data_IF_948240241815
#
_entry.id   IF_948240241815
#
_cell.length_a   1.000
_cell.length_b   1.000
_cell.length_c   1.000
_cell.angle_alpha   90.00
_cell.angle_beta   90.00
_cell.angle_gamma   90.00
#
_symmetry.space_group_name_H-M   'P 1'
#
loop_
_entity.id
_entity.type
_entity.pdbx_description
1 polymer ?
#
# COMPACT_ATOMS: atom_id res chain seq x y z
N UNK A 1 4.68 -60.72 44.32
CA UNK A 1 4.21 -61.48 43.78
C UNK A 1 3.52 -60.89 42.10
N UNK A 2 3.91 -61.65 40.98
CA UNK A 2 4.83 -62.76 40.36
C UNK A 2 5.07 -62.15 39.06
N UNK A 3 6.44 -62.63 38.89
CA UNK A 3 7.33 -63.64 38.50
C UNK A 3 6.60 -63.87 36.93
N UNK A 4 7.09 -63.70 35.34
CA UNK A 4 7.84 -64.34 34.53
C UNK A 4 7.10 -65.54 33.67
N UNK A 5 7.39 -65.40 32.49
CA UNK A 5 7.48 -66.63 31.80
C UNK A 5 7.42 -66.13 30.75
N UNK A 6 8.66 -66.29 28.99
CA UNK A 6 9.42 -67.24 28.37
C UNK A 6 8.78 -67.89 27.78
N UNK A 7 9.26 -67.44 25.87
CA UNK A 7 9.65 -68.01 25.11
C UNK A 7 8.62 -69.06 24.67
N UNK A 8 8.22 -68.84 23.49
CA UNK A 8 7.92 -70.54 22.28
C UNK A 8 7.96 -69.91 20.91
N UNK A 9 9.25 -71.03 20.49
CA UNK A 9 9.72 -71.06 19.06
C UNK A 9 8.07 -71.80 18.49
N UNK A 10 8.67 -71.65 17.39
CA UNK A 10 8.14 -73.14 15.87
C UNK A 10 7.25 -72.15 14.62
N UNK A 11 7.30 -72.37 13.36
CA UNK A 11 8.46 -72.78 12.36
C UNK A 11 7.14 -72.94 11.02
N UNK A 12 7.81 -72.84 9.90
CA UNK A 12 6.91 -73.56 9.12
C UNK A 12 6.45 -72.26 8.14
N UNK A 13 6.67 -71.74 6.82
CA UNK A 13 6.35 -72.60 5.82
C UNK A 13 7.40 -72.23 4.65
N UNK A 14 7.89 -73.00 3.57
CA UNK A 14 7.92 -72.67 2.38
C UNK A 14 8.30 -71.54 1.58
N UNK A 15 9.52 -71.59 0.70
CA UNK A 15 9.97 -70.54 -0.68
C UNK A 15 8.41 -71.01 -1.31
N UNK A 16 8.29 -69.93 -2.40
CA UNK A 16 8.03 -70.16 -4.32
C UNK A 16 7.81 -68.36 -3.94
N UNK A 17 8.27 -68.17 -5.03
CA UNK A 17 8.85 -66.77 -5.63
C UNK A 17 6.94 -66.32 -6.67
N UNK A 18 7.25 -64.65 -6.25
CA UNK A 18 7.23 -63.55 -7.76
C UNK A 18 6.71 -62.22 -6.54
N UNK A 19 7.81 -61.54 -7.54
CA UNK A 19 7.67 -59.75 -7.45
C UNK A 19 6.58 -59.21 -6.62
N UNK A 20 7.70 -57.92 -5.64
CA UNK A 20 6.88 -57.36 -5.08
C UNK A 20 6.68 -55.88 -6.05
N UNK A 21 6.13 -54.94 -6.06
CA UNK A 21 5.39 -53.89 -7.25
C UNK A 21 6.52 -53.04 -5.55
N UNK A 22 7.40 -51.69 -6.23
CA UNK A 22 7.84 -50.71 -5.81
C UNK A 22 6.83 -49.85 -4.64
N UNK A 23 7.61 -49.51 -3.40
CA UNK A 23 6.49 -48.71 -2.85
C UNK A 23 7.31 -46.97 -3.23
N UNK A 24 6.86 -46.57 -3.63
CA UNK A 24 7.05 -45.16 -4.44
C UNK A 24 6.88 -44.37 -2.99
N UNK A 25 7.92 -43.32 -3.46
CA UNK A 25 7.65 -42.28 -2.24
C UNK A 25 7.29 -41.00 -2.82
N UNK A 26 6.03 -41.63 -2.60
CA UNK A 26 4.81 -39.94 -2.76
C UNK A 26 5.04 -38.61 -1.74
N UNK A 27 6.07 -38.81 -0.49
CA UNK A 27 6.11 -37.48 -0.37
C UNK A 27 7.05 -36.09 -0.77
N UNK A 28 8.20 -37.12 -1.68
CA UNK A 28 9.26 -36.27 -2.00
C UNK A 28 8.55 -35.57 -3.33
N UNK A 29 7.66 -36.01 -4.76
CA UNK A 29 7.33 -35.10 -5.58
C UNK A 29 6.22 -34.25 -5.15
N UNK A 30 5.23 -34.64 -4.10
CA UNK A 30 4.40 -33.37 -3.91
C UNK A 30 5.25 -31.87 -3.35
N UNK A 31 6.50 -32.14 -2.56
CA UNK A 31 7.09 -30.99 -1.91
C UNK A 31 7.81 -30.10 -2.96
N UNK A 32 8.21 -30.86 -4.33
CA UNK A 32 8.96 -30.70 -5.85
C UNK A 32 8.34 -30.23 -6.45
N UNK A 33 6.83 -30.68 -6.72
CA UNK A 33 5.74 -29.63 -7.43
C UNK A 33 5.35 -28.50 -6.63
N UNK A 34 5.38 -28.24 -5.61
CA UNK A 34 4.80 -27.33 -4.90
C UNK A 34 5.45 -26.34 -5.03
N UNK A 35 6.82 -26.31 -4.83
CA UNK A 35 8.11 -25.57 -5.26
C UNK A 35 8.37 -25.10 -6.86
N UNK A 36 8.27 -25.90 -7.52
CA UNK A 36 8.11 -25.57 -8.78
C UNK A 36 7.24 -24.61 -9.23
N UNK A 37 5.67 -24.89 -8.67
CA UNK A 37 4.96 -24.14 -8.84
C UNK A 37 4.17 -22.63 -8.42
N UNK A 38 5.18 -22.48 -6.92
CA UNK A 38 5.38 -21.48 -6.42
C UNK A 38 6.79 -20.64 -7.42
N UNK A 39 7.78 -21.35 -7.80
CA UNK A 39 8.63 -20.57 -8.80
C UNK A 39 8.45 -19.96 -9.79
N UNK A 40 7.54 -20.79 -10.49
CA UNK A 40 7.19 -20.86 -11.78
C UNK A 40 5.56 -19.06 -11.62
N UNK A 41 5.32 -19.33 -10.24
CA UNK A 41 4.03 -18.07 -10.08
C UNK A 41 4.88 -16.55 -10.07
N UNK A 42 6.33 -17.39 -9.38
CA UNK A 42 6.90 -16.27 -9.05
C UNK A 42 7.66 -15.36 -10.31
N UNK A 43 8.19 -16.24 -11.07
CA UNK A 43 8.56 -15.68 -12.24
C UNK A 43 7.65 -15.46 -12.84
N UNK A 44 6.60 -15.79 -13.59
CA UNK A 44 5.21 -15.45 -14.42
C UNK A 44 4.93 -13.49 -13.38
N UNK A 45 5.06 -13.54 -12.55
CA UNK A 45 4.68 -12.28 -11.64
C UNK A 45 5.77 -11.07 -12.05
N UNK A 46 7.30 -11.94 -11.81
CA UNK A 46 8.49 -10.90 -12.27
C UNK A 46 8.40 -10.43 -13.70
N UNK A 47 7.87 -11.05 -14.51
CA UNK A 47 7.40 -11.15 -16.46
C UNK A 47 6.50 -10.06 -16.32
N UNK A 48 5.75 -9.52 -15.59
CA UNK A 48 4.58 -8.47 -15.58
C UNK A 48 4.80 -7.52 -14.90
N UNK A 49 6.36 -7.22 -14.48
CA UNK A 49 6.76 -5.82 -14.11
C UNK A 49 7.45 -4.97 -14.89
N UNK A 50 8.07 -5.66 -15.44
CA UNK A 50 8.82 -5.12 -16.80
C UNK A 50 9.34 -6.17 -17.72
N UNK A 51 9.49 -5.32 -19.02
CA UNK A 51 9.73 -6.10 -20.53
C UNK A 51 10.91 -6.68 -20.39
N UNK A 52 11.36 -7.24 -21.48
CA UNK A 52 12.88 -7.47 -21.65
C UNK A 52 13.83 -6.46 -22.00
N UNK A 53 13.36 -5.28 -22.70
CA UNK A 53 14.27 -4.00 -22.20
C UNK A 53 14.43 -3.54 -21.16
N UNK A 54 14.02 -4.14 -20.01
CA UNK A 54 13.43 -3.26 -18.73
C UNK A 54 12.77 -2.43 -18.54
N UNK A 55 11.86 -1.80 -19.51
CA UNK A 55 10.90 -1.04 -19.09
C UNK A 55 9.72 -1.31 -18.24
N UNK A 56 9.37 -0.74 -17.49
CA UNK A 56 7.95 -0.70 -16.31
C UNK A 56 6.63 -0.31 -17.03
N UNK A 57 5.49 -1.15 -17.60
CA UNK A 57 4.45 -0.49 -17.41
C UNK A 57 3.31 -0.63 -16.54
N UNK A 58 2.92 0.66 -17.02
CA UNK A 58 1.40 0.67 -16.05
C UNK A 58 0.19 -0.70 -16.54
N UNK A 59 -0.96 -0.79 -16.26
CA UNK A 59 -1.87 -2.05 -16.39
C UNK A 59 -2.44 -1.64 -17.88
N UNK A 60 -2.44 -0.63 -18.51
CA UNK A 60 -2.71 -0.67 -20.25
C UNK A 60 -1.57 -0.83 -20.84
N UNK A 61 -0.22 -1.32 -20.23
CA UNK A 61 0.83 -1.53 -21.63
C UNK A 61 2.02 -0.14 -21.26
N UNK A 62 1.29 0.52 -21.16
CA UNK A 62 2.18 2.22 -21.49
C UNK A 62 3.12 2.06 -20.36
N UNK A 63 4.64 2.50 -21.33
CA UNK A 63 5.91 2.68 -20.50
C UNK A 63 5.71 3.21 -19.45
N UNK A 64 6.38 3.26 -18.18
CA UNK A 64 6.57 4.32 -17.16
C UNK A 64 7.44 4.57 -16.69
N UNK A 65 8.16 5.94 -15.91
CA UNK A 65 9.36 6.18 -15.79
C UNK A 65 9.45 5.05 -14.17
N UNK A 66 10.94 5.22 -13.96
CA UNK A 66 11.56 4.85 -12.26
C UNK A 66 11.15 6.03 -11.76
N UNK A 67 11.20 5.91 -9.77
CA UNK A 67 11.36 6.84 -9.45
C UNK A 67 11.71 6.78 -8.23
N UNK A 68 11.47 7.66 -7.08
CA UNK A 68 12.05 7.37 -5.48
C UNK A 68 10.91 7.82 -4.78
N UNK A 69 11.21 6.96 -3.46
CA UNK A 69 10.16 7.08 -2.24
C UNK A 69 9.89 8.27 -2.13
N UNK A 70 11.00 9.76 -2.10
CA UNK A 70 10.95 10.86 -2.02
C UNK A 70 10.08 11.62 -2.94
N UNK A 71 10.16 11.39 -4.66
CA UNK A 71 9.48 11.83 -5.41
C UNK A 71 7.92 11.51 -4.88
N UNK A 72 7.95 10.12 -4.93
CA UNK A 72 6.16 9.63 -4.55
C UNK A 72 6.02 10.25 -3.61
N UNK A 73 6.40 10.19 -2.14
CA UNK A 73 5.89 11.27 -1.45
C UNK A 73 5.60 12.93 -1.54
N UNK A 74 6.41 13.30 -2.10
CA UNK A 74 6.41 14.40 -2.46
C UNK A 74 5.13 14.85 -3.57
N UNK A 75 4.94 14.22 -4.60
CA UNK A 75 3.56 13.77 -5.37
C UNK A 75 3.04 14.08 -4.79
N UNK A 76 2.78 12.43 -3.43
CA UNK A 76 1.51 12.39 -2.66
C UNK A 76 0.74 14.07 -1.75
N UNK A 77 1.83 14.43 -1.57
CA UNK A 77 1.85 16.25 -0.85
C UNK A 77 1.03 17.12 -1.72
N UNK A 78 1.46 17.16 -3.00
CA UNK A 78 0.68 18.10 -3.84
C UNK A 78 -0.44 18.63 -3.81
N UNK A 79 -1.74 17.41 -3.05
CA UNK A 79 -3.29 17.85 -3.13
C UNK A 79 -3.61 18.10 -2.03
N UNK A 80 -2.80 18.28 -1.00
CA UNK A 80 -2.74 18.45 0.53
C UNK A 80 -3.00 19.71 0.49
N UNK A 81 -4.57 19.94 1.32
CA UNK A 81 -4.75 21.20 1.30
C UNK A 81 -5.71 21.90 0.43
N UNK A 82 -5.60 21.50 -0.30
CA UNK A 82 -6.65 22.17 -1.88
C UNK A 82 -7.45 21.14 -2.81
N UNK A 83 -7.52 20.12 -2.00
CA UNK A 83 -8.30 19.05 -2.64
C UNK A 83 -9.62 18.75 -1.92
N UNK A 84 -10.92 18.57 -2.32
CA UNK A 84 -12.15 18.21 -1.64
C UNK A 84 -11.82 16.72 -1.59
N UNK A 85 -12.73 15.80 -0.95
CA UNK A 85 -13.07 14.40 -0.70
C UNK A 85 -14.37 14.25 -1.40
N UNK A 86 -14.38 13.79 -2.69
CA UNK A 86 -15.02 13.67 -3.59
C UNK A 86 -15.75 11.84 -4.00
N UNK A 87 -16.89 11.74 -3.45
CA UNK A 87 -17.12 10.10 -3.51
C UNK A 87 -17.20 9.34 -5.26
N UNK A 88 -16.10 9.11 -5.33
CA UNK A 88 -16.16 8.46 -7.15
C UNK A 88 -15.41 9.96 -7.84
N UNK A 89 -14.69 10.88 -7.10
CA UNK A 89 -13.74 11.65 -7.12
C UNK A 89 -12.71 10.58 -7.81
N UNK A 90 -11.83 11.22 -9.08
CA UNK A 90 -10.49 10.57 -9.75
C UNK A 90 -11.08 9.71 -10.87
N UNK A 91 -12.03 9.03 -10.78
CA UNK A 91 -12.84 7.66 -11.23
C UNK A 91 -12.84 8.20 -12.85
N UNK A 92 -12.86 9.27 -13.01
CA UNK A 92 -12.49 9.72 -14.68
C UNK A 92 -11.47 9.65 -15.42
N UNK A 93 -11.05 8.70 -16.35
CA UNK A 93 -9.86 8.45 -17.14
C UNK A 93 -8.96 9.66 -17.05
N UNK A 94 -9.71 10.76 -17.50
CA UNK A 94 -9.20 12.68 -18.43
C UNK A 94 -8.77 12.76 -17.06
N UNK A 95 -9.19 12.65 -16.13
CA UNK A 95 -8.71 13.57 -14.39
C UNK A 95 -7.32 13.13 -13.83
N UNK A 96 -7.59 11.75 -14.10
CA UNK A 96 -6.63 10.85 -13.12
C UNK A 96 -5.35 10.10 -14.17
N UNK A 97 -5.80 10.77 -15.53
CA UNK A 97 -5.00 10.65 -15.99
C UNK A 97 -4.36 11.89 -16.75
N UNK A 98 -4.65 13.51 -16.22
CA UNK A 98 -3.95 14.50 -16.21
C UNK A 98 -2.77 14.51 -15.54
N UNK A 99 -1.74 14.94 -16.19
CA UNK A 99 -0.77 15.32 -15.13
C UNK A 99 -0.55 17.00 -14.35
N UNK A 100 -0.38 17.15 -13.09
CA UNK A 100 -0.38 18.09 -12.19
C UNK A 100 -1.68 18.20 -11.16
N UNK A 101 -1.41 19.01 -10.82
CA UNK A 101 -2.61 19.03 -9.51
C UNK A 101 -3.86 20.17 -10.74
N UNK A 102 -5.15 19.72 -10.92
CA UNK A 102 -5.81 20.47 -11.53
C UNK A 102 -6.52 21.49 -11.13
N UNK A 103 -6.65 23.06 -11.47
CA UNK A 103 -6.73 23.85 -10.76
C UNK A 103 -8.01 23.91 -10.15
N UNK A 104 -9.37 23.30 -10.95
CA UNK A 104 -10.57 23.19 -10.69
C UNK A 104 -10.51 22.78 -8.88
N UNK A 105 -9.44 21.47 -8.74
CA UNK A 105 -9.52 21.19 -7.12
C UNK A 105 -9.32 22.64 -6.21
N UNK A 106 -8.89 23.19 -6.56
CA UNK A 106 -8.20 24.33 -5.68
C UNK A 106 -9.85 25.59 -5.60
N UNK A 107 -9.70 25.35 -6.67
CA UNK A 107 -11.28 26.41 -6.84
C UNK A 107 -12.09 26.20 -6.07
N UNK A 108 -12.39 24.63 -6.25
CA UNK A 108 -13.76 24.35 -5.30
C UNK A 108 -13.16 24.19 -3.87
N UNK A 109 -11.95 24.03 -3.84
CA UNK A 109 -12.01 23.59 -2.01
C UNK A 109 -11.50 25.63 -1.66
N UNK A 110 -11.81 26.50 -2.15
CA UNK A 110 -11.98 27.66 -1.85
C UNK A 110 -13.54 28.08 -1.87
N UNK A 111 -14.26 27.48 -2.83
CA UNK A 111 -15.67 27.70 -2.75
C UNK A 111 -16.43 27.30 -1.21
N UNK A 112 -15.80 26.10 -0.38
CA UNK A 112 -16.36 25.55 0.45
C UNK A 112 -16.02 26.06 1.92
N UNK A 113 -16.77 25.85 2.92
CA UNK A 113 -16.60 26.42 3.88
C UNK A 113 -16.59 25.09 5.27
N UNK A 114 -16.30 25.84 6.31
CA UNK A 114 -16.42 24.31 7.31
C UNK A 114 -17.53 23.17 7.90
N UNK A 115 -18.80 23.37 6.61
CA UNK A 115 -19.77 23.19 7.05
C UNK A 115 -20.23 21.97 5.40
N UNK A 116 -18.68 22.16 4.66
CA UNK A 116 -18.78 20.92 3.83
C UNK A 116 -19.57 19.54 3.93
N UNK A 117 -20.15 18.99 3.20
CA UNK A 117 -20.50 17.43 3.71
C UNK A 117 -20.63 16.77 2.22
N UNK A 118 -19.52 15.94 2.30
CA UNK A 118 -18.94 15.08 0.92
C UNK A 118 -20.28 14.13 0.40
N UNK A 119 -21.72 14.01 1.52
CA UNK A 119 -23.00 13.64 0.81
C UNK A 119 -23.28 13.79 0.17
N UNK A 120 -23.72 15.07 -0.24
CA UNK A 120 -24.16 16.28 -1.02
C UNK A 120 -23.68 16.55 -2.31
N UNK A 121 -22.11 15.98 -2.42
CA UNK A 121 -21.37 15.91 -3.57
C UNK A 121 -20.86 14.95 -3.95
N UNK A 122 -21.24 14.14 -3.62
CA UNK A 122 -21.13 12.50 -4.78
C UNK A 122 -21.08 12.23 -5.68
N UNK A 123 -20.34 11.64 -6.73
CA UNK A 123 -19.87 12.08 -8.00
C UNK A 123 -20.03 13.54 -8.74
N UNK A 124 -19.40 14.09 -8.17
CA UNK A 124 -18.75 15.34 -8.67
C UNK A 124 -17.76 15.24 -9.19
N UNK A 125 -17.20 14.44 -10.09
CA UNK A 125 -16.32 13.40 -9.98
C UNK A 125 -14.48 14.51 -10.39
N UNK A 126 -15.08 15.42 -11.14
CA UNK A 126 -14.01 16.90 -11.71
C UNK A 126 -13.30 17.83 -10.43
N UNK A 127 -14.65 17.57 -8.89
CA UNK A 127 -14.28 18.42 -8.03
C UNK A 127 -13.46 17.62 -7.11
N UNK A 128 -12.72 17.12 -6.93
CA UNK A 128 -11.82 16.23 -6.12
C UNK A 128 -11.49 14.76 -6.22
N UNK A 129 -11.21 14.59 -4.82
CA UNK A 129 -10.88 13.03 -5.04
C UNK A 129 -11.21 11.53 -3.83
N UNK A 130 -11.42 10.76 -4.44
CA UNK A 130 -11.90 9.73 -3.24
C UNK A 130 -10.37 9.25 -2.35
N UNK A 131 -10.68 8.39 -1.95
CA UNK A 131 -9.34 7.45 -1.40
C UNK A 131 -8.94 7.11 -2.03
N UNK A 132 -9.82 6.44 -3.47
CA UNK A 132 -8.92 5.54 -3.80
C UNK A 132 -7.96 5.71 -5.51
N UNK A 133 -9.42 7.26 -6.13
CA UNK A 133 -9.26 7.87 -6.96
C UNK A 133 -7.60 9.13 -6.49
N UNK A 134 -7.40 9.43 -4.79
CA UNK A 134 -6.49 10.08 -4.79
C UNK A 134 -5.05 8.85 -4.60
N UNK A 135 -5.03 7.65 -4.35
CA UNK A 135 -4.07 7.19 -4.56
C UNK A 135 -3.60 6.92 -6.19
N UNK A 136 -4.42 6.93 -6.43
CA UNK A 136 -4.07 6.72 -8.09
C UNK A 136 -3.43 7.72 -9.21
N UNK A 137 -4.34 9.06 -8.57
CA UNK A 137 -3.40 10.21 -9.24
C UNK A 137 -2.18 10.28 -8.00
N UNK A 138 -1.64 10.04 -7.70
CA UNK A 138 -0.38 9.89 -6.97
C UNK A 138 0.27 9.00 -7.38
N UNK A 139 0.01 7.93 -8.04
CA UNK A 139 0.68 7.03 -8.84
C UNK A 139 0.70 7.42 -10.23
N UNK A 140 0.20 7.61 -10.95
CA UNK A 140 -0.20 8.29 -12.20
C UNK A 140 1.05 9.18 -12.62
N UNK A 141 0.94 10.53 -11.59
CA UNK A 141 1.98 11.49 -11.30
C UNK A 141 3.10 11.21 -11.04
N UNK A 142 3.55 10.19 -9.94
CA UNK A 142 5.02 9.48 -9.99
C UNK A 142 5.32 8.77 -11.43
N UNK A 143 5.01 8.00 -12.15
CA UNK A 143 5.26 7.36 -12.85
C UNK A 143 5.02 7.69 -13.99
N UNK A 144 4.13 8.53 -14.76
CA UNK A 144 3.87 9.04 -16.19
C UNK A 144 4.22 10.47 -16.38
N UNK A 145 4.51 10.37 -17.23
CA UNK A 145 5.36 12.01 -18.03
C UNK A 145 4.42 12.39 -19.01
N UNK A 146 3.63 11.89 -19.17
CA UNK A 146 2.77 12.82 -20.25
C UNK A 146 1.06 12.69 -19.79
N UNK A 147 -0.24 13.12 -20.27
CA UNK A 147 -1.16 13.22 -20.21
C UNK A 147 -2.00 11.99 -20.48
N UNK A 148 -3.09 11.20 -20.27
CA UNK A 148 -3.83 10.46 -21.46
C UNK A 148 -4.06 9.20 -21.54
N UNK A 149 -2.76 8.97 -20.56
CA UNK A 149 -2.60 7.39 -19.85
C UNK A 149 -3.39 6.85 -18.84
N UNK A 150 -3.09 5.88 -18.19
CA UNK A 150 -4.27 5.32 -16.51
C UNK A 150 -4.00 3.92 -16.28
N UNK A 151 -5.07 3.50 -15.15
CA UNK A 151 -4.98 2.26 -14.99
C UNK A 151 -4.78 2.31 -13.57
N UNK A 152 -4.44 3.14 -12.95
CA UNK A 152 -4.21 3.29 -11.60
C UNK A 152 -5.06 3.10 -10.74
N UNK A 153 -6.24 3.70 -10.84
CA UNK A 153 -7.58 3.82 -9.94
C UNK A 153 -8.41 2.26 -9.83
N UNK A 154 -8.47 1.68 -8.78
CA UNK A 154 -9.45 0.74 -8.47
C UNK A 154 -9.90 0.87 -7.52
N UNK A 155 -10.94 0.23 -7.24
CA UNK A 155 -11.29 -0.28 -5.92
C UNK A 155 -10.50 -0.22 -4.49
N UNK A 156 -10.72 0.51 -3.52
CA UNK A 156 -9.71 0.56 -2.67
C UNK A 156 -9.29 -0.02 -1.80
N UNK A 157 -9.74 -1.20 -1.23
CA UNK A 157 -9.51 -2.26 -0.67
C UNK A 157 -8.80 -3.22 -1.92
N UNK A 158 -8.32 -3.28 -3.13
CA UNK A 158 -7.79 -4.25 -4.33
C UNK A 158 -6.27 -3.25 -4.29
N UNK A 159 -6.35 -1.86 -3.53
CA UNK A 159 -4.84 -1.76 -4.42
C UNK A 159 -3.70 -1.94 -3.53
N UNK A 160 -3.50 -2.00 -2.47
CA UNK A 160 -2.28 -2.41 -1.73
C UNK A 160 -1.89 -4.11 -2.77
N UNK A 161 -3.09 -5.14 -2.61
CA UNK A 161 -2.36 -6.57 -3.26
C UNK A 161 -2.02 -6.38 -4.90
N UNK A 162 -3.35 -5.57 -5.61
CA UNK A 162 -2.76 -5.29 -7.25
C UNK A 162 -1.64 -4.61 -7.45
N UNK A 163 -1.05 -3.72 -6.45
CA UNK A 163 0.47 -2.95 -7.07
C UNK A 163 1.38 -4.07 -6.40
N UNK A 164 1.20 -4.83 -5.99
CA UNK A 164 2.22 -5.98 -5.21
C UNK A 164 2.20 -6.66 -6.34
N UNK A 165 1.04 -7.63 -6.49
CA UNK A 165 0.76 -8.48 -7.62
C UNK A 165 1.41 -7.59 -9.58
N UNK A 166 1.62 -6.45 -9.64
CA UNK A 166 2.11 -6.06 -10.34
C UNK A 166 3.90 -6.27 -10.02
N UNK A 167 4.05 -6.44 -9.27
CA UNK A 167 5.66 -6.79 -8.93
C UNK A 167 6.44 -5.59 -8.28
N UNK A 168 5.44 -4.48 -8.05
CA UNK A 168 6.51 -3.22 -7.21
C UNK A 168 6.47 -3.37 -6.02
N UNK A 169 6.32 -4.12 -5.17
CA UNK A 169 6.37 -4.76 -3.62
C UNK A 169 5.72 -6.04 -3.23
N UNK A 170 5.75 -6.40 -1.97
CA UNK A 170 5.40 -7.18 -0.83
C UNK A 170 4.23 -6.59 -0.69
N UNK A 171 2.88 -7.89 -0.85
CA UNK A 171 1.73 -7.31 0.04
C UNK A 171 2.05 -7.98 0.95
N UNK A 172 1.46 -7.80 2.49
CA UNK A 172 1.05 -8.51 3.59
C UNK A 172 -0.56 -8.51 3.62
N UNK A 173 -0.95 -9.13 4.30
CA UNK A 173 -2.61 -9.49 4.75
C UNK A 173 -2.57 -8.52 5.95
N UNK A 174 -3.56 -7.92 6.11
CA UNK A 174 -4.19 -6.86 7.37
C UNK A 174 -3.59 -7.58 8.93
N UNK A 175 -3.30 -7.00 9.47
CA UNK A 175 -2.44 -7.45 10.49
C UNK A 175 -2.04 -5.80 11.14
N UNK A 176 -1.52 -5.88 12.73
CA UNK A 176 -0.97 -4.72 13.08
C UNK A 176 0.63 -4.63 12.76
N UNK A 177 1.03 -3.76 12.05
CA UNK A 177 2.19 -3.97 11.68
C UNK A 177 2.88 -3.13 13.01
N UNK A 178 4.22 -3.12 12.89
CA UNK A 178 5.16 -2.66 13.83
C UNK A 178 6.51 -2.08 12.91
N UNK A 179 6.59 -1.96 11.84
CA UNK A 179 7.74 -1.64 10.91
C UNK A 179 7.07 -1.05 9.51
N UNK A 180 5.98 -0.79 9.70
CA UNK A 180 5.70 0.88 8.79
C UNK A 180 6.66 1.72 8.11
N UNK A 181 6.47 1.58 6.55
CA UNK A 181 7.70 2.53 6.29
C UNK A 181 7.49 3.30 5.41
N UNK A 182 7.81 4.82 5.36
CA UNK A 182 7.60 5.62 4.29
C UNK A 182 7.24 5.02 3.34
N UNK A 183 5.94 5.48 2.29
CA UNK A 183 5.78 4.89 1.11
C UNK A 183 4.76 3.97 0.94
N UNK A 184 4.46 3.13 2.19
CA UNK A 184 3.56 1.97 2.08
C UNK A 184 2.62 2.24 2.05
N UNK A 185 1.88 1.91 1.05
CA UNK A 185 0.05 1.61 0.75
C UNK A 185 -0.46 0.86 1.34
N UNK A 186 -1.57 1.38 2.19
CA UNK A 186 -2.62 0.42 2.84
C UNK A 186 -3.59 0.47 2.80
N UNK A 187 -4.47 -0.28 2.87
CA UNK A 187 -5.72 -0.50 1.88
C UNK A 187 -6.73 -1.80 3.33
N UNK A 188 -7.67 -1.03 3.51
CA UNK A 188 -9.00 -1.71 3.99
C UNK A 188 -9.84 -2.68 3.65
N UNK A 189 -10.33 -3.42 3.93
CA UNK A 189 -11.28 -4.72 3.29
C UNK A 189 -12.46 -3.77 3.29
N UNK A 190 -12.77 -3.24 3.99
CA UNK A 190 -14.41 -2.26 4.27
C UNK A 190 -14.03 -0.88 3.70
N UNK A 191 -13.54 -0.61 2.71
CA UNK A 191 -13.33 0.17 1.79
C UNK A 191 -12.73 1.78 2.23
N UNK A 192 -11.20 1.70 2.49
CA UNK A 192 -10.50 2.89 2.48
C UNK A 192 -8.60 2.53 2.43
N UNK A 193 -8.57 4.24 1.79
CA UNK A 193 -6.70 3.37 1.35
C UNK A 193 -5.90 4.75 1.64
N UNK A 194 -4.81 4.57 1.97
CA UNK A 194 -4.02 5.82 2.27
C UNK A 194 -2.21 5.16 2.43
N UNK A 195 -1.51 6.57 2.18
CA UNK A 195 -0.40 6.63 2.16
C UNK A 195 0.64 6.46 3.64
N UNK A 196 1.48 6.06 3.57
CA UNK A 196 2.35 6.46 5.31
C UNK A 196 3.49 7.29 4.92
N UNK A 197 3.50 8.23 5.58
CA UNK A 197 4.26 9.32 5.55
C UNK A 197 5.54 8.60 6.64
N UNK A 198 5.70 8.12 7.41
CA UNK A 198 6.17 7.07 8.57
C UNK A 198 5.71 7.06 9.65
N UNK A 199 6.36 6.31 10.68
CA UNK A 199 5.83 5.63 12.08
C UNK A 199 6.86 6.43 12.72
N UNK A 200 5.81 6.64 14.32
CA UNK A 200 6.86 7.21 15.47
C UNK A 200 7.17 6.10 16.14
N UNK A 201 7.27 6.67 17.44
CA UNK A 201 8.41 5.46 18.18
C UNK A 201 7.07 4.90 19.15
N UNK A 202 6.19 5.53 19.75
CA UNK A 202 4.99 5.35 20.05
C UNK A 202 3.55 4.70 19.02
N UNK A 203 4.63 4.37 17.79
CA UNK A 203 3.69 3.20 17.02
C UNK A 203 2.63 4.41 16.02
N UNK A 204 2.16 5.41 16.43
CA UNK A 204 1.43 5.87 15.62
C UNK A 204 1.97 5.92 14.24
N UNK A 205 1.25 6.51 13.81
CA UNK A 205 1.52 6.51 11.83
C UNK A 205 1.22 8.29 11.50
N UNK A 206 1.86 8.79 10.86
CA UNK A 206 1.53 9.91 10.08
C UNK A 206 1.23 9.22 8.75
N UNK A 207 0.02 9.90 8.39
CA UNK A 207 -0.44 9.08 6.84
C UNK A 207 -0.55 10.91 5.97
N UNK A 208 -0.92 9.75 4.75
CA UNK A 208 -1.46 11.03 3.91
C UNK A 208 -2.36 10.37 2.67
N UNK A 209 -3.47 10.56 2.92
CA UNK A 209 -4.94 10.33 2.55
C UNK A 209 -6.16 11.37 2.42
N UNK A 210 -7.00 11.24 0.72
CA UNK A 210 -8.03 11.85 0.88
C UNK A 210 -8.82 11.12 1.82
N UNK A 211 -9.58 11.56 2.75
CA UNK A 211 -11.02 11.42 3.52
C UNK A 211 -12.36 12.32 3.68
N UNK A 212 -13.23 12.10 4.38
CA UNK A 212 -14.23 13.10 4.59
C UNK A 212 -13.97 14.68 4.92
N UNK A 213 -13.61 15.69 3.96
CA UNK A 213 -13.24 16.57 4.29
C UNK A 213 -12.13 16.74 2.71
N UNK A 214 -11.55 16.03 2.67
CA UNK A 214 -10.60 15.97 1.61
C UNK A 214 -9.06 15.46 2.02
N UNK A 215 -8.21 15.79 0.88
CA UNK A 215 -6.77 15.44 0.88
C UNK A 215 -5.69 15.96 2.15
N UNK A 216 -5.50 15.65 3.04
CA UNK A 216 -4.69 15.86 4.18
C UNK A 216 -3.59 14.96 4.92
N UNK A 217 -2.69 15.45 5.73
CA UNK A 217 -2.30 14.66 6.72
C UNK A 217 -2.95 14.65 7.95
N UNK A 218 -2.53 13.29 7.98
CA UNK A 218 -3.26 13.34 9.67
C UNK A 218 -2.48 12.16 10.50
N UNK A 219 -2.77 12.03 11.71
CA UNK A 219 -2.21 11.25 12.90
C UNK A 219 -2.75 10.11 13.32
N UNK A 220 -2.57 8.91 13.67
CA UNK A 220 -3.14 8.07 14.17
C UNK A 220 -3.13 8.26 15.58
N UNK A 221 -4.44 7.70 16.57
CA UNK A 221 -3.19 7.84 17.99
C UNK A 221 -2.47 6.22 18.08
N UNK A 222 -1.71 6.42 19.20
CA UNK A 222 -0.30 5.30 19.36
C UNK A 222 -1.01 4.10 19.64
N UNK A 223 0.21 2.69 19.05
CA UNK A 223 -0.64 1.50 19.48
C UNK A 223 -1.17 0.94 20.66
N UNK A 224 -0.89 1.49 21.98
CA UNK A 224 -1.72 1.84 23.01
C UNK A 224 -3.24 2.57 22.82
N UNK A 225 -3.31 3.26 21.40
CA UNK A 225 -4.61 4.00 21.99
C UNK A 225 -4.87 5.39 22.11
N UNK A 226 -3.36 6.08 22.93
CA UNK A 226 -3.42 7.32 23.54
C UNK A 226 -3.00 8.31 22.38
N UNK A 227 -4.54 9.31 22.68
CA UNK A 227 -5.55 10.38 21.51
C UNK A 227 -4.17 11.31 21.15
N UNK A 228 -3.17 11.38 22.09
CA UNK A 228 -2.22 12.49 22.03
C UNK A 228 -1.01 11.87 21.25
N UNK A 229 -1.09 11.17 20.24
CA UNK A 229 -0.26 10.65 19.82
C UNK A 229 1.77 11.45 19.62
N UNK A 230 2.43 10.84 19.03
CA UNK A 230 3.62 11.97 18.45
C UNK A 230 3.09 11.96 16.71
N UNK A 231 2.51 10.99 16.42
CA UNK A 231 2.10 11.25 14.44
C UNK A 231 0.57 12.48 14.78
N UNK A 232 -0.09 12.24 15.79
CA UNK A 232 -1.02 13.68 16.02
C UNK A 232 -0.36 14.75 16.33
N UNK A 233 0.25 14.98 16.73
CA UNK A 233 1.29 16.12 17.09
C UNK A 233 1.81 16.44 16.00
N UNK A 234 2.84 15.54 15.08
CA UNK A 234 3.67 16.28 13.68
C UNK A 234 2.60 16.69 12.86
N UNK A 235 1.01 15.81 12.66
CA UNK A 235 0.47 16.04 11.72
C UNK A 235 -0.19 17.39 11.55
N UNK A 236 -0.82 17.59 13.00
CA UNK A 236 -1.14 18.90 13.57
C UNK A 236 -0.04 20.25 13.36
N UNK A 237 1.15 19.99 13.45
CA UNK A 237 2.23 20.92 13.24
C UNK A 237 2.73 21.51 11.74
N UNK A 238 2.33 20.16 11.15
CA UNK A 238 2.76 20.79 9.64
C UNK A 238 1.53 21.10 8.76
N UNK A 239 0.17 20.48 9.76
CA UNK A 239 -1.29 21.18 8.97
C UNK A 239 -1.48 22.68 9.34
N UNK A 240 -1.20 22.72 10.26
CA UNK A 240 -1.26 24.38 10.81
C UNK A 240 -0.03 25.23 10.09
N UNK A 241 0.88 24.97 10.32
CA UNK A 241 2.09 25.47 9.12
C UNK A 241 2.28 26.03 7.75
N UNK A 242 1.69 24.65 6.95
CA UNK A 242 2.00 25.04 5.47
C UNK A 242 0.29 24.88 5.48
N UNK A 243 -0.63 24.25 5.64
CA UNK A 243 -1.58 23.90 5.13
C UNK A 243 -3.05 25.03 5.60
N UNK A 244 -2.59 26.29 6.33
CA UNK A 244 -3.48 26.78 7.11
C UNK A 244 -4.62 27.38 6.94
N UNK A 245 -5.59 27.81 5.65
CA UNK A 245 -6.53 27.74 5.18
C UNK A 245 -7.06 26.55 5.61
N UNK A 246 -6.84 25.57 5.18
CA UNK A 246 -7.10 23.92 5.17
C UNK A 246 -7.52 23.80 6.45
N UNK A 247 -6.22 24.11 7.37
CA UNK A 247 -6.38 23.70 8.80
C UNK A 247 -7.41 24.64 9.87
N UNK A 248 -7.48 26.02 9.12
CA UNK A 248 -8.73 26.51 10.06
C UNK A 248 -10.04 26.01 9.89
N UNK A 249 -10.73 25.59 8.72
CA UNK A 249 -11.66 24.89 8.34
C UNK A 249 -12.11 23.81 8.69
N UNK A 250 -11.18 22.59 8.69
CA UNK A 250 -11.00 21.57 9.03
C UNK A 250 -10.05 20.94 10.06
N UNK A 251 -9.62 21.44 11.28
CA UNK A 251 -8.81 21.02 12.51
C UNK A 251 -8.41 19.59 12.91
N UNK A 252 -9.74 19.12 12.45
CA UNK A 252 -9.50 17.33 13.03
C UNK A 252 -8.55 16.75 11.97
N UNK A 253 -7.21 16.41 12.53
CA UNK A 253 -6.63 15.28 12.10
C UNK A 253 -6.22 14.21 12.57
N UNK A 254 -6.96 13.22 13.39
CA UNK A 254 -7.01 12.42 14.00
C UNK A 254 -7.35 11.41 13.68
N UNK A 255 -6.57 9.99 13.75
CA UNK A 255 -7.56 8.78 13.14
C UNK A 255 -7.32 7.69 14.18
N UNK A 256 -7.83 6.83 14.49
CA UNK A 256 -8.25 5.89 15.49
C UNK A 256 -7.44 4.85 15.45
N UNK A 257 -7.65 3.55 16.50
CA UNK A 257 -6.90 2.66 15.81
C UNK A 257 -6.73 2.05 15.23
N UNK A 258 -8.32 1.69 14.57
CA UNK A 258 -8.43 1.08 13.12
C UNK A 258 -7.58 1.42 12.03
N UNK A 259 -6.79 2.13 12.04
CA UNK A 259 -5.93 2.87 10.91
C UNK A 259 -4.72 1.91 11.33
N UNK A 260 -4.90 1.34 12.06
CA UNK A 260 -3.21 0.54 12.75
C UNK A 260 -3.38 -0.61 12.53
N UNK A 261 -4.47 -1.27 12.53
CA UNK A 261 -4.59 -3.00 12.57
C UNK A 261 -5.50 -3.90 11.67
N UNK A 262 -6.31 -3.16 10.47
CA UNK A 262 -7.50 -3.07 9.60
C UNK A 262 -7.02 -3.56 8.18
N UNK A 263 -5.70 -2.85 8.15
CA UNK A 263 -5.48 -2.51 6.85
C UNK A 263 -4.38 -3.62 6.21
N UNK A 264 -4.41 -4.19 5.14
CA UNK A 264 -3.05 -4.90 4.45
C UNK A 264 -2.10 -3.81 3.69
N UNK A 265 -1.05 -4.51 3.67
CA UNK A 265 0.25 -3.30 3.37
C UNK A 265 0.22 -3.73 2.37
N UNK A 266 0.79 -2.82 1.10
CA UNK A 266 1.81 -2.77 0.01
C UNK A 266 3.20 -2.30 0.79
N UNK A 267 4.60 -3.21 0.27
CA UNK A 267 5.30 -1.99 0.76
C UNK A 267 6.43 -2.00 -0.39
N UNK A 268 7.24 -1.11 -0.68
CA UNK A 268 7.67 -0.76 -1.84
C UNK A 268 9.03 -1.70 -2.16
N UNK A 269 9.37 -2.62 -2.97
CA UNK A 269 10.96 -3.23 -2.88
C UNK A 269 11.92 -1.65 -3.54
N UNK A 270 12.84 -1.53 -3.04
CA UNK A 270 13.66 -0.32 -3.55
C UNK A 270 15.24 -0.46 -3.18
N UNK A 271 15.49 -1.74 -3.94
CA UNK A 271 17.10 -2.43 -3.24
C UNK A 271 17.84 -2.33 -4.63
N UNK A 272 17.25 -1.31 -4.83
CA UNK A 272 18.31 -0.81 -6.32
C UNK A 272 18.56 -1.90 -7.58
N UNK A 273 17.19 -3.02 -7.35
CA UNK A 273 17.29 -3.76 -8.40
C UNK A 273 17.03 -3.30 -9.76
N UNK A 274 17.65 -3.56 -10.46
CA UNK A 274 16.93 -3.39 -11.97
C UNK A 274 15.64 -3.85 -12.25
N UNK A 275 14.75 -4.42 -11.64
CA UNK A 275 13.16 -5.27 -11.40
C UNK A 275 12.27 -4.23 -10.71
N UNK A 276 13.04 -3.02 -10.01
CA UNK A 276 12.35 -2.28 -9.57
C UNK A 276 12.30 -0.96 -9.67
N UNK A 277 10.60 -0.47 -10.19
CA UNK A 277 10.48 0.71 -10.16
C UNK A 277 10.47 1.91 -9.66
N UNK A 278 10.71 1.61 -7.85
CA UNK A 278 10.84 2.36 -6.81
C UNK A 278 12.43 2.24 -6.53
N UNK A 279 13.19 3.33 -6.16
CA UNK A 279 14.50 3.83 -5.52
C UNK A 279 14.38 4.38 -3.50
N UNK A 280 15.61 4.46 -2.76
CA UNK A 280 15.57 5.06 -2.12
C UNK A 280 16.53 5.31 -1.60
N UNK A 281 16.90 6.74 -2.37
CA UNK A 281 18.37 6.88 -2.35
C UNK A 281 18.88 7.82 -0.97
N UNK A 282 17.90 8.42 -0.48
CA UNK A 282 17.92 9.11 0.59
C UNK A 282 17.34 8.18 2.33
N UNK A 283 17.05 7.05 1.57
CA UNK A 283 16.94 6.36 2.76
C UNK A 283 15.27 6.53 3.41
N UNK A 284 14.61 6.84 3.42
CA UNK A 284 13.42 7.84 3.72
C UNK A 284 12.66 6.83 4.65
N UNK A 285 12.79 4.89 4.25
CA UNK A 285 12.51 4.11 4.40
C UNK A 285 12.69 3.59 5.98
N UNK A 286 14.25 4.15 6.37
CA UNK A 286 14.49 3.84 7.76
C UNK A 286 14.52 5.18 8.27
N UNK A 287 13.66 6.39 8.06
CA UNK A 287 13.48 7.23 9.18
C UNK A 287 12.70 7.02 9.81
N UNK A 288 12.33 8.31 10.79
CA UNK A 288 11.33 8.57 11.81
C UNK A 288 10.37 9.33 11.00
N UNK A 289 8.97 9.19 11.09
CA UNK A 289 8.06 10.32 10.54
C UNK A 289 8.64 11.89 11.17
N UNK A 290 9.30 12.17 11.69
CA UNK A 290 9.70 13.39 12.21
C UNK A 290 10.72 13.89 10.94
N UNK A 291 11.38 13.17 10.54
CA UNK A 291 12.70 12.93 9.85
C UNK A 291 12.37 12.89 8.12
N UNK A 292 11.36 12.17 8.13
CA UNK A 292 10.81 12.24 7.10
C UNK A 292 9.65 13.55 6.32
N UNK A 293 9.15 13.96 6.96
CA UNK A 293 8.11 15.21 7.28
C UNK A 293 9.46 16.21 7.13
N UNK A 294 10.40 16.48 8.02
CA UNK A 294 11.68 17.39 7.69
C UNK A 294 12.29 17.39 6.28
N UNK A 295 11.81 16.02 5.57
CA UNK A 295 13.09 16.18 4.04
C UNK A 295 12.05 16.71 3.32
N UNK A 296 10.37 16.25 3.27
CA UNK A 296 9.65 16.72 1.98
C UNK A 296 8.84 17.93 2.75
N UNK A 297 9.57 19.05 3.45
CA UNK A 297 9.28 20.22 3.34
C UNK A 297 10.13 21.35 3.59
N UNK A 298 11.68 20.66 4.05
CA UNK A 298 12.79 21.62 3.49
C UNK A 298 12.76 22.97 2.42
#
# INVERSE_FOLDING_TARGET
MKKIYSLRVLLLVLMLGLSMPATVSFATEATAESETEETEKKEKKIKNAFDEEGNFHDRTGYVIQKSTIRHFLEVALQPVGKTMYIWGGGWNRVKTGEMGVPARWEEYFNEQTEEYNYKTTRYQTNDGLDCSGYVGWVLYNTFNTESGHGGYVMLAQQMAKTYADWGWGLYEAPRMFEDQKAGDIMSLPSGHVYIVIGRCSDGSLVIVHSSPNGCMITGTVSSLGKKKSQAWKLARKYMKKYYRAWYTKYPDIRRPISYLTSYGRMSWYVDGRPDSVMSDPEGLRNKSAEEVLQVLFR
#
